data_IF_321873634811
#
_entry.id   IF_321873634811
#
_cell.length_a   1.000
_cell.length_b   1.000
_cell.length_c   1.000
_cell.angle_alpha   90.00
_cell.angle_beta   90.00
_cell.angle_gamma   90.00
#
_symmetry.space_group_name_H-M   'P 1'
#
loop_
_entity.id
_entity.type
_entity.pdbx_description
1 polymer ?
#
# COMPACT_ATOMS: atom_id res chain seq x y z
N UNK A 1 9.50 20.68 -27.82
CA UNK A 1 9.13 19.83 -27.01
C UNK A 1 7.86 19.67 -26.02
N UNK A 2 6.91 19.22 -26.19
CA UNK A 2 5.80 19.56 -25.88
C UNK A 2 5.13 20.24 -24.81
N UNK A 3 5.40 20.73 -23.94
CA UNK A 3 5.09 21.13 -22.84
C UNK A 3 3.80 20.69 -21.37
N UNK A 4 2.84 20.30 -22.90
CA UNK A 4 1.64 20.26 -22.12
C UNK A 4 1.43 18.85 -21.43
N UNK A 5 2.27 17.79 -21.82
CA UNK A 5 2.27 16.47 -21.28
C UNK A 5 2.70 16.64 -20.01
N UNK A 6 3.66 16.73 -19.70
CA UNK A 6 3.83 17.24 -18.01
C UNK A 6 3.36 17.24 -16.97
N UNK A 7 2.45 18.58 -17.41
CA UNK A 7 1.19 19.29 -16.49
C UNK A 7 -0.10 18.27 -15.94
N UNK A 8 -0.37 17.35 -17.16
CA UNK A 8 -1.04 16.46 -16.83
C UNK A 8 -0.86 15.19 -15.72
N UNK A 9 0.37 14.83 -15.63
CA UNK A 9 1.08 13.53 -15.07
C UNK A 9 0.23 13.90 -13.86
N UNK A 10 -0.74 12.86 -12.97
CA UNK A 10 -0.78 12.88 -11.78
C UNK A 10 0.24 12.76 -10.63
N UNK A 11 0.45 13.09 -10.04
CA UNK A 11 1.32 13.14 -8.81
C UNK A 11 1.15 12.47 -7.49
N UNK A 12 2.05 11.09 -7.26
CA UNK A 12 1.96 9.62 -6.80
C UNK A 12 2.93 10.29 -5.12
N UNK A 13 2.58 10.03 -3.80
CA UNK A 13 3.49 10.37 -3.11
C UNK A 13 3.85 8.76 -2.50
N UNK A 14 4.82 8.64 -2.16
CA UNK A 14 4.80 7.17 -2.01
C UNK A 14 5.94 7.09 -0.40
N UNK A 15 5.25 6.46 0.21
CA UNK A 15 5.91 6.32 1.89
C UNK A 15 6.84 5.89 2.17
N UNK A 16 8.11 6.44 2.90
CA UNK A 16 9.62 5.39 2.90
C UNK A 16 10.30 5.32 4.02
N UNK A 17 10.74 4.64 4.00
CA UNK A 17 11.73 4.12 5.47
C UNK A 17 12.63 5.44 6.25
N UNK A 18 12.41 5.26 7.41
CA UNK A 18 13.19 6.17 7.84
C UNK A 18 14.21 5.23 8.71
N UNK A 19 15.67 5.18 8.40
CA UNK A 19 16.45 4.02 9.43
C UNK A 19 17.71 4.19 9.21
N UNK A 20 18.68 3.94 9.96
CA UNK A 20 20.04 3.97 9.91
C UNK A 20 20.51 3.32 8.24
N UNK A 21 21.07 4.13 7.37
CA UNK A 21 21.53 3.85 6.23
C UNK A 21 23.19 4.32 5.83
N UNK A 22 24.05 3.44 4.87
CA UNK A 22 25.18 3.76 4.77
C UNK A 22 25.14 4.20 3.21
N UNK A 23 25.80 5.11 3.07
CA UNK A 23 26.26 5.34 1.51
C UNK A 23 27.45 5.98 1.15
N UNK A 24 28.55 5.24 0.58
CA UNK A 24 30.25 5.68 0.61
C UNK A 24 30.49 6.11 2.15
N UNK A 25 31.20 7.07 2.50
CA UNK A 25 31.35 7.22 3.73
C UNK A 25 30.49 7.86 4.95
N UNK A 26 29.13 8.18 4.60
CA UNK A 26 28.34 7.95 5.46
C UNK A 26 27.42 7.19 6.42
N UNK A 27 27.26 7.23 7.42
CA UNK A 27 26.39 6.22 7.83
C UNK A 27 25.54 6.41 9.08
N UNK A 28 24.68 7.13 8.32
CA UNK A 28 23.27 8.42 9.02
C UNK A 28 21.90 7.72 9.15
N UNK A 29 20.71 8.64 9.80
CA UNK A 29 19.29 8.13 9.74
C UNK A 29 19.08 8.88 8.69
N UNK A 30 18.66 8.47 7.70
CA UNK A 30 17.99 8.64 6.04
C UNK A 30 16.62 8.27 5.91
N UNK A 31 15.81 9.08 4.98
CA UNK A 31 15.08 8.53 4.57
C UNK A 31 14.96 8.11 2.79
N UNK A 32 14.78 6.73 2.58
CA UNK A 32 14.83 6.05 1.29
C UNK A 32 13.36 5.11 0.82
N UNK A 33 14.15 4.88 0.41
CA UNK A 33 12.70 3.64 -0.82
C UNK A 33 13.63 2.58 -2.06
N UNK A 34 13.28 1.57 -2.11
CA UNK A 34 13.95 0.30 -3.10
C UNK A 34 13.19 1.21 -4.15
N UNK A 35 14.22 1.67 -5.36
CA UNK A 35 13.87 1.97 -6.42
C UNK A 35 12.71 1.54 -7.19
N UNK A 36 12.54 0.27 -7.20
CA UNK A 36 11.33 -0.81 -7.55
C UNK A 36 10.29 0.12 -7.85
N UNK A 37 10.06 0.88 -6.65
CA UNK A 37 8.70 1.20 -6.25
C UNK A 37 8.13 2.93 -7.01
N UNK A 38 8.85 3.45 -7.24
CA UNK A 38 9.03 4.78 -7.87
C UNK A 38 9.11 4.64 -9.50
N UNK A 39 9.65 3.36 -9.91
CA UNK A 39 10.06 3.08 -11.21
C UNK A 39 9.14 2.44 -11.78
N UNK A 40 7.93 2.34 -11.29
CA UNK A 40 6.36 1.34 -11.13
C UNK A 40 5.84 2.59 -11.57
N UNK A 41 5.74 3.69 -10.64
CA UNK A 41 4.99 4.78 -11.44
C UNK A 41 5.50 5.94 -12.22
N UNK A 42 6.57 5.37 -12.19
CA UNK A 42 7.24 6.70 -13.46
C UNK A 42 6.83 5.98 -14.79
N UNK A 43 7.08 4.57 -14.80
CA UNK A 43 6.39 3.96 -16.05
C UNK A 43 5.28 3.73 -15.90
N UNK A 44 4.17 3.47 -15.17
CA UNK A 44 2.51 4.14 -15.30
C UNK A 44 2.44 5.23 -15.72
N UNK A 45 3.22 6.47 -16.02
CA UNK A 45 3.22 7.73 -16.39
C UNK A 45 2.91 8.41 -15.26
N UNK A 46 3.03 8.37 -14.13
CA UNK A 46 3.18 9.13 -12.76
C UNK A 46 4.11 10.16 -12.65
N UNK A 47 3.75 10.85 -11.58
CA UNK A 47 4.89 11.11 -10.97
C UNK A 47 5.18 10.77 -9.61
N UNK A 48 6.63 10.60 -9.13
CA UNK A 48 6.39 9.79 -7.84
C UNK A 48 7.32 10.90 -7.00
N UNK A 49 6.99 10.87 -5.92
CA UNK A 49 7.13 12.01 -4.60
C UNK A 49 7.19 11.38 -2.98
N UNK A 50 8.46 11.33 -2.95
CA UNK A 50 9.07 10.69 -1.70
C UNK A 50 8.15 11.55 -0.41
N UNK A 51 7.63 10.34 0.68
CA UNK A 51 7.17 10.89 2.12
C UNK A 51 7.68 10.31 2.92
N UNK A 52 8.87 10.93 3.60
CA UNK A 52 9.52 10.55 4.80
C UNK A 52 8.35 10.65 6.25
N UNK A 53 8.37 9.78 6.92
CA UNK A 53 8.05 9.86 8.11
C UNK A 53 8.63 11.32 9.02
N UNK A 54 7.36 12.14 9.09
CA UNK A 54 7.40 13.26 9.79
C UNK A 54 6.35 13.30 11.27
N UNK A 55 6.65 14.17 12.06
CA UNK A 55 5.75 14.40 13.16
C UNK A 55 4.16 15.16 12.82
N UNK A 56 3.30 14.35 13.33
CA UNK A 56 1.75 14.15 13.10
C UNK A 56 1.51 15.00 14.34
N UNK A 57 0.75 15.95 13.58
CA UNK A 57 -0.57 16.42 13.38
C UNK A 57 -1.73 16.80 12.46
N UNK A 58 -2.90 16.76 13.03
CA UNK A 58 -4.31 17.27 11.99
C UNK A 58 -3.95 17.48 10.66
N UNK A 59 -3.25 19.16 10.71
CA UNK A 59 -2.90 19.91 9.37
C UNK A 59 -1.54 19.30 8.55
N UNK A 60 -0.55 18.64 9.21
CA UNK A 60 0.48 18.59 8.33
C UNK A 60 0.71 17.21 7.46
N UNK A 61 -0.12 16.21 7.84
CA UNK A 61 -0.83 15.20 6.64
C UNK A 61 -2.15 15.93 5.56
N UNK A 62 -2.79 16.07 5.93
CA UNK A 62 -3.82 16.97 5.48
C UNK A 62 -2.98 18.05 4.38
N UNK A 63 -2.10 19.04 4.87
CA UNK A 63 -1.31 20.01 3.91
C UNK A 63 -0.34 19.22 2.94
N UNK A 64 -0.23 17.98 3.17
CA UNK A 64 0.51 16.89 2.19
C UNK A 64 -0.31 16.35 1.04
N UNK A 65 -1.62 15.66 1.76
CA UNK A 65 -2.32 14.67 0.53
C UNK A 65 -2.65 16.04 -0.49
N UNK A 66 -2.76 17.76 -0.09
CA UNK A 66 -3.41 18.69 -0.71
C UNK A 66 -2.52 18.63 -2.28
N UNK A 67 -1.78 18.46 -1.93
CA UNK A 67 -0.55 18.28 -3.17
C UNK A 67 -0.22 16.59 -4.19
N UNK A 68 -1.20 16.49 -3.23
CA UNK A 68 -1.09 15.00 -3.99
C UNK A 68 -2.11 14.75 -4.95
N UNK A 69 -2.29 13.93 -5.97
CA UNK A 69 -3.20 13.56 -7.32
C UNK A 69 -3.66 11.80 -6.61
N UNK A 70 -2.29 10.86 -5.75
CA UNK A 70 -2.58 9.57 -5.41
C UNK A 70 -1.65 9.32 -4.12
N UNK A 71 -1.84 8.34 -3.59
CA UNK A 71 -1.00 7.69 -2.58
C UNK A 71 -0.63 6.46 -2.62
N UNK A 72 0.45 5.79 -1.92
CA UNK A 72 1.22 4.48 -1.99
C UNK A 72 1.48 4.21 -0.54
N UNK A 73 0.99 3.63 0.23
CA UNK A 73 1.26 3.31 1.27
C UNK A 73 2.49 1.66 1.54
N UNK A 74 3.93 1.75 1.47
CA UNK A 74 5.08 1.12 0.73
C UNK A 74 5.27 -0.13 1.89
N UNK A 75 5.77 -1.33 1.58
CA UNK A 75 6.17 -2.20 2.31
C UNK A 75 7.23 -1.51 3.24
N UNK A 76 7.67 -2.67 4.14
CA UNK A 76 8.58 -2.26 5.71
C UNK A 76 8.44 -3.31 6.97
N UNK A 77 8.75 -2.60 8.03
CA UNK A 77 8.77 -3.64 9.27
C UNK A 77 7.43 -3.18 9.93
N UNK A 78 7.42 -4.38 10.83
CA UNK A 78 6.28 -4.62 10.93
C UNK A 78 5.18 -3.49 12.21
N UNK A 79 4.02 -3.57 11.84
CA UNK A 79 2.70 -2.73 12.28
C UNK A 79 3.29 -2.79 13.92
N UNK A 80 3.13 -1.82 14.98
CA UNK A 80 3.14 -1.87 16.15
C UNK A 80 1.96 -2.99 16.82
N UNK A 81 2.09 -4.27 17.91
CA UNK A 81 1.01 -4.71 17.93
C UNK A 81 0.46 -4.31 18.88
N UNK A 82 0.81 -3.07 19.81
CA UNK A 82 0.07 -2.12 20.96
C UNK A 82 -1.23 -1.38 20.01
N UNK A 83 -1.11 -1.33 18.58
CA UNK A 83 -2.14 -0.90 17.74
C UNK A 83 -3.58 -1.45 17.69
N UNK A 84 -3.07 -2.97 17.83
CA UNK A 84 -4.01 -3.84 17.90
C UNK A 84 -4.54 -4.25 18.67
N UNK A 85 -4.03 -4.14 20.07
CA UNK A 85 -4.51 -4.46 21.54
C UNK A 85 -3.57 -5.27 21.89
N UNK A 86 -2.15 -6.32 20.88
CA UNK A 86 -1.76 -7.48 21.44
C UNK A 86 -0.06 -7.06 22.04
N UNK A 87 0.32 -7.99 22.57
CA UNK A 87 1.78 -7.83 23.30
C UNK A 87 2.57 -8.02 21.79
N UNK A 88 3.93 -7.54 21.89
CA UNK A 88 4.28 -8.37 20.65
C UNK A 88 5.06 -9.90 20.36
N UNK A 89 5.29 -10.38 19.85
CA UNK A 89 5.73 -11.80 19.45
C UNK A 89 7.14 -11.41 19.07
N UNK A 90 7.85 -12.80 19.19
CA UNK A 90 9.36 -13.16 19.70
C UNK A 90 9.65 -12.38 18.49
N UNK A 91 9.00 -12.65 17.13
CA UNK A 91 9.66 -12.02 16.21
C UNK A 91 9.35 -11.09 15.33
N UNK A 92 8.54 -10.42 15.96
CA UNK A 92 7.99 -9.23 15.54
C UNK A 92 8.88 -7.80 15.72
N UNK A 93 9.27 -7.43 14.54
CA UNK A 93 10.46 -6.27 14.50
C UNK A 93 10.02 -4.91 15.65
N UNK A 94 11.22 -4.27 15.83
CA UNK A 94 10.81 -3.42 16.43
C UNK A 94 10.16 -2.15 16.29
N UNK A 95 8.90 -1.61 16.56
CA UNK A 95 8.16 -0.94 15.81
C UNK A 95 8.49 0.65 15.45
N UNK A 96 7.99 0.98 14.39
CA UNK A 96 8.48 1.96 13.96
C UNK A 96 7.28 3.07 13.99
N UNK A 97 6.71 3.94 15.17
CA UNK A 97 6.03 4.79 15.43
C UNK A 97 5.58 5.81 15.19
N UNK A 98 6.50 6.40 14.75
CA UNK A 98 6.86 7.29 14.32
C UNK A 98 6.04 7.40 12.25
N UNK A 99 6.69 6.54 11.72
CA UNK A 99 6.13 5.50 10.57
C UNK A 99 4.68 5.09 10.90
N UNK A 100 4.37 4.59 11.91
CA UNK A 100 3.29 4.14 12.33
C UNK A 100 1.58 5.07 12.08
N UNK A 101 2.27 6.20 13.13
CA UNK A 101 1.53 7.21 13.21
C UNK A 101 1.52 8.42 12.05
N UNK A 102 2.91 8.05 10.94
CA UNK A 102 2.59 8.85 9.74
C UNK A 102 1.57 8.32 9.04
N UNK A 103 1.73 6.92 8.36
CA UNK A 103 1.05 6.35 7.54
C UNK A 103 -0.67 6.27 7.98
N UNK A 104 -0.95 6.06 9.13
CA UNK A 104 -2.33 6.40 9.66
C UNK A 104 -3.05 7.60 9.37
N UNK A 105 -2.43 8.76 9.79
CA UNK A 105 -2.98 9.85 9.51
C UNK A 105 -3.00 10.47 7.72
N UNK A 106 -2.10 9.68 6.95
CA UNK A 106 -2.04 9.75 5.52
C UNK A 106 -3.60 8.53 4.71
N UNK A 107 -3.47 7.48 5.79
CA UNK A 107 -4.70 6.36 5.33
C UNK A 107 -6.02 7.38 5.29
N UNK A 108 -6.18 7.94 6.97
CA UNK A 108 -7.40 8.34 6.84
C UNK A 108 -7.86 9.25 6.15
N UNK A 109 -6.59 10.42 6.16
CA UNK A 109 -6.77 11.85 5.24
C UNK A 109 -6.97 11.28 3.72
N UNK A 110 -6.39 10.03 3.31
CA UNK A 110 -6.67 10.12 2.23
C UNK A 110 -8.48 9.39 1.81
N UNK A 111 -8.57 8.39 2.77
CA UNK A 111 -10.37 8.07 2.45
C UNK A 111 -11.18 9.38 2.80
N UNK A 112 -10.59 10.47 3.88
CA UNK A 112 -11.69 11.38 3.97
C UNK A 112 -11.94 11.88 2.88
N UNK A 113 -10.92 11.97 1.99
CA UNK A 113 -10.63 13.04 0.52
C UNK A 113 -10.79 11.86 -0.67
N UNK A 114 -11.24 10.57 -0.53
CA UNK A 114 -12.16 9.60 -1.65
C UNK A 114 -10.67 10.12 -2.56
N UNK A 115 -9.33 10.24 -1.69
CA UNK A 115 -8.10 10.34 -2.74
C UNK A 115 -7.24 8.89 -3.16
N UNK A 116 -7.48 8.14 -4.74
CA UNK A 116 -6.59 6.93 -5.17
C UNK A 116 -5.85 7.15 -4.17
N UNK A 117 -5.76 5.58 -3.42
CA UNK A 117 -4.56 4.80 -2.60
C UNK A 117 -4.11 3.76 -2.93
N UNK A 118 -3.30 3.20 -2.93
CA UNK A 118 -2.63 1.39 -2.82
C UNK A 118 -1.39 1.31 -1.93
N UNK A 119 -1.88 0.45 -0.84
CA UNK A 119 -0.80 -0.60 -0.03
C UNK A 119 -0.73 -1.78 -0.81
N UNK A 120 0.64 -1.59 -0.24
CA UNK A 120 1.41 -2.80 -0.66
C UNK A 120 2.77 -3.41 0.63
N UNK A 121 1.91 -4.81 1.07
CA UNK A 121 2.33 -5.42 1.70
C UNK A 121 2.34 -5.45 3.59
N UNK A 122 3.22 -4.23 3.93
CA UNK A 122 2.97 -3.87 5.26
C UNK A 122 1.87 -2.75 4.72
N UNK A 123 1.82 -1.82 3.79
CA UNK A 123 0.72 -1.14 3.95
C UNK A 123 -1.01 -1.71 3.98
N UNK A 124 -0.82 -2.29 3.50
CA UNK A 124 -1.91 -3.66 3.74
C UNK A 124 -2.52 -3.59 5.21
N UNK A 125 -1.38 -3.87 5.97
CA UNK A 125 -1.70 -4.33 7.33
C UNK A 125 -1.53 -2.97 7.78
N UNK A 126 -1.20 -1.78 7.48
CA UNK A 126 -1.75 -0.66 8.22
C UNK A 126 -2.79 -0.18 8.38
N UNK A 127 -3.31 -0.46 6.59
CA UNK A 127 -4.90 -0.20 6.25
C UNK A 127 -5.84 -0.68 7.56
N UNK A 128 -5.50 -2.05 7.62
CA UNK A 128 -6.80 -2.62 8.26
C UNK A 128 -6.15 -2.53 9.95
N UNK A 129 -5.19 -1.92 10.27
CA UNK A 129 -4.98 -1.70 12.10
C UNK A 129 -5.80 -0.30 11.72
N UNK A 130 -5.23 0.37 10.98
CA UNK A 130 -6.09 1.86 10.87
C UNK A 130 -7.63 1.90 11.31
N UNK A 131 -8.46 0.90 10.54
CA UNK A 131 -9.47 0.72 10.48
C UNK A 131 -10.29 0.09 11.64
N UNK A 132 -9.52 -0.34 12.85
CA UNK A 132 -9.64 -1.18 13.40
C UNK A 132 -9.53 -2.87 13.73
N UNK A 133 -8.85 -3.44 12.66
CA UNK A 133 -8.86 -4.99 12.26
C UNK A 133 -7.26 -5.32 13.30
N UNK A 134 -6.75 -6.58 12.95
CA UNK A 134 -5.95 -7.05 13.96
C UNK A 134 -5.01 -7.98 12.85
N UNK A 135 -3.86 -7.96 13.52
CA UNK A 135 -2.80 -9.26 12.42
C UNK A 135 -1.97 -10.45 13.43
N UNK A 136 -1.90 -11.24 12.29
CA UNK A 136 -1.21 -12.16 12.59
C UNK A 136 -0.26 -11.98 12.68
N UNK A 137 0.53 -11.95 13.75
CA UNK A 137 2.26 -11.40 14.12
C UNK A 137 3.06 -12.67 13.37
N UNK A 138 2.94 -13.74 13.61
CA UNK A 138 3.55 -14.48 12.84
C UNK A 138 2.90 -15.79 12.49
N UNK A 139 2.71 -15.57 11.16
CA UNK A 139 2.04 -16.10 10.23
C UNK A 139 2.48 -18.01 9.74
N UNK A 140 3.99 -18.23 9.74
CA UNK A 140 4.39 -19.32 9.54
C UNK A 140 3.61 -20.27 11.24
N UNK A 141 3.08 -20.19 12.15
CA UNK A 141 3.08 -20.80 13.10
C UNK A 141 1.51 -21.38 13.02
N UNK A 142 1.03 -20.47 12.42
CA UNK A 142 -0.68 -20.50 11.79
C UNK A 142 -0.71 -21.54 10.84
N UNK A 143 0.11 -21.22 9.33
CA UNK A 143 -0.05 -22.10 8.21
C UNK A 143 0.80 -23.25 8.56
N UNK A 144 1.37 -23.42 9.77
CA UNK A 144 2.50 -24.57 9.53
C UNK A 144 4.21 -24.51 8.13
N UNK A 145 4.30 -23.43 7.65
CA UNK A 145 4.97 -23.36 6.46
C UNK A 145 5.98 -21.49 6.67
N UNK A 146 6.55 -21.17 5.73
CA UNK A 146 7.26 -20.26 5.91
C UNK A 146 7.31 -19.65 4.30
N UNK A 147 6.32 -19.98 3.44
CA UNK A 147 6.27 -20.43 2.09
C UNK A 147 6.10 -18.94 1.90
N UNK A 148 5.58 -17.99 2.82
CA UNK A 148 5.13 -16.22 2.49
C UNK A 148 6.50 -15.59 2.67
N UNK A 149 7.41 -16.33 3.54
CA UNK A 149 9.15 -15.75 3.86
C UNK A 149 9.90 -16.69 3.86
N UNK A 150 10.77 -16.71 3.19
CA UNK A 150 11.78 -17.36 2.76
C UNK A 150 12.89 -16.95 3.33
N UNK A 151 12.96 -15.90 3.68
CA UNK A 151 14.47 -15.45 4.65
C UNK A 151 15.38 -14.98 3.70
N UNK A 152 16.33 -13.85 4.34
CA UNK A 152 17.35 -13.57 3.42
C UNK A 152 17.11 -12.61 2.63
N UNK A 153 16.26 -11.98 2.22
CA UNK A 153 16.10 -11.17 1.51
C UNK A 153 15.52 -11.40 0.23
N UNK A 154 15.24 -13.05 -0.07
CA UNK A 154 15.09 -13.51 -0.93
C UNK A 154 13.13 -13.59 -1.28
N UNK A 155 12.94 -13.14 -2.05
CA UNK A 155 11.45 -13.38 -2.57
C UNK A 155 10.82 -14.72 -2.86
N UNK A 156 9.87 -15.19 -2.09
CA UNK A 156 8.94 -16.42 -2.37
C UNK A 156 8.07 -16.18 -3.37
N UNK A 157 7.40 -17.32 -4.07
CA UNK A 157 6.72 -17.47 -5.17
C UNK A 157 5.29 -17.82 -4.65
N UNK A 158 4.52 -17.12 -4.67
CA UNK A 158 2.64 -18.26 -4.30
C UNK A 158 2.12 -17.72 -4.80
N UNK A 159 0.74 -18.37 -5.52
CA UNK A 159 -0.04 -18.13 -5.73
C UNK A 159 -1.51 -17.61 -5.30
N UNK A 160 -1.81 -17.01 -5.91
CA UNK A 160 -2.94 -15.94 -5.41
C UNK A 160 -4.44 -16.46 -6.17
N UNK A 161 -5.30 -16.72 -5.95
CA UNK A 161 -6.85 -16.53 -6.35
C UNK A 161 -7.37 -15.12 -6.47
N UNK A 162 -7.28 -14.77 -7.25
CA UNK A 162 -8.39 -13.18 -7.53
C UNK A 162 -9.85 -13.57 -7.21
N UNK A 163 -10.45 -12.55 -6.85
CA UNK A 163 -12.22 -12.53 -6.82
C UNK A 163 -12.81 -12.14 -7.78
N UNK A 164 -14.14 -12.04 -7.79
CA UNK A 164 -14.78 -11.84 -9.34
C UNK A 164 -15.38 -10.52 -9.37
N UNK A 165 -15.43 -9.64 -8.18
CA UNK A 165 -15.50 -8.20 -8.11
C UNK A 165 -14.83 -7.29 -7.20
N UNK A 166 -14.80 -6.19 -8.06
CA UNK A 166 -13.76 -4.88 -7.27
C UNK A 166 -12.80 -4.67 -8.25
N UNK A 167 -12.32 -3.63 -8.13
CA UNK A 167 -11.28 -2.62 -8.24
C UNK A 167 -9.83 -3.79 -8.57
N UNK A 168 -9.25 -4.70 -8.13
CA UNK A 168 -8.20 -5.36 -7.91
C UNK A 168 -9.04 -6.61 -9.40
N UNK A 169 -9.80 -7.45 -8.95
CA UNK A 169 -10.24 -8.52 -9.51
C UNK A 169 -10.85 -7.64 -11.51
N UNK A 170 -11.10 -5.94 -11.19
CA UNK A 170 -10.94 -5.80 -12.69
C UNK A 170 -9.70 -5.38 -13.44
N UNK A 171 -8.93 -4.94 -13.08
CA UNK A 171 -7.92 -4.48 -13.11
C UNK A 171 -6.94 -5.61 -13.55
N UNK A 172 -6.66 -7.00 -12.99
CA UNK A 172 -6.81 -8.17 -13.00
C UNK A 172 -7.45 -9.54 -13.96
N UNK A 173 -8.14 -8.71 -14.74
CA UNK A 173 -9.74 -9.75 -15.44
C UNK A 173 -8.54 -10.47 -16.52
N UNK A 174 -9.03 -11.63 -16.63
CA UNK A 174 -8.83 -12.94 -17.05
C UNK A 174 -7.58 -13.63 -16.80
N UNK A 175 -7.46 -13.06 -15.32
CA UNK A 175 -6.48 -13.74 -14.45
C UNK A 175 -6.94 -14.07 -13.28
N UNK A 176 -7.34 -15.44 -13.47
CA UNK A 176 -8.13 -15.95 -11.84
C UNK A 176 -7.60 -16.63 -10.60
N UNK A 177 -6.37 -17.10 -11.19
CA UNK A 177 -4.75 -16.91 -10.16
C UNK A 177 -3.60 -16.12 -10.78
N UNK A 178 -3.16 -15.66 -9.92
CA UNK A 178 -1.44 -14.65 -10.21
C UNK A 178 -0.66 -15.56 -9.28
N UNK A 179 0.78 -15.65 -10.00
CA UNK A 179 1.55 -15.73 -8.97
C UNK A 179 2.30 -14.56 -8.48
N UNK A 180 2.52 -14.34 -7.03
CA UNK A 180 3.02 -13.21 -6.78
C UNK A 180 4.44 -13.37 -6.25
N UNK A 181 4.81 -12.18 -5.87
CA UNK A 181 6.24 -12.24 -5.49
C UNK A 181 6.29 -11.56 -3.48
N UNK A 182 6.00 -12.60 -2.67
CA UNK A 182 5.70 -12.65 -1.22
C UNK A 182 7.25 -12.67 -0.14
N UNK A 183 7.14 -11.61 0.72
CA UNK A 183 8.14 -11.31 1.63
C UNK A 183 7.49 -10.78 3.06
N UNK A 184 6.62 -11.86 3.32
CA UNK A 184 5.92 -11.27 4.99
C UNK A 184 6.04 -12.29 5.87
N UNK A 185 5.81 -11.98 7.21
CA UNK A 185 5.68 -13.15 8.07
C UNK A 185 4.50 -12.78 8.56
N UNK A 186 4.32 -11.93 8.50
CA UNK A 186 2.76 -10.92 9.28
C UNK A 186 1.41 -10.90 7.98
N UNK A 187 0.15 -11.05 8.73
CA UNK A 187 -0.84 -11.14 8.00
C UNK A 187 -2.16 -10.88 8.43
N UNK A 188 -3.54 -10.34 7.99
CA UNK A 188 -4.62 -10.11 8.64
C UNK A 188 -5.22 -11.16 9.33
N UNK A 189 -5.26 -11.04 10.68
CA UNK A 189 -6.55 -12.05 11.81
C UNK A 189 -7.67 -11.86 11.53
N UNK A 190 -7.88 -10.38 12.06
CA UNK A 190 -9.89 -9.89 11.78
C UNK A 190 -9.41 -8.79 10.81
N UNK A 191 -10.52 -8.85 9.80
CA UNK A 191 -10.88 -7.96 9.06
C UNK A 191 -11.09 -6.48 9.52
N UNK A 192 -10.70 -5.26 9.60
CA UNK A 192 -11.52 -4.23 9.79
C UNK A 192 -13.07 -4.54 8.97
N UNK A 193 -14.22 -3.33 9.85
CA UNK A 193 -14.98 -3.28 9.24
C UNK A 193 -14.84 -2.39 7.64
N UNK A 194 -15.67 -2.25 6.77
CA UNK A 194 -15.93 -1.20 5.06
C UNK A 194 -14.10 -1.64 4.77
N UNK A 195 -14.33 -3.02 5.00
CA UNK A 195 -12.93 -3.40 3.99
C UNK A 195 -13.35 -4.80 3.44
N UNK A 196 -13.46 -5.08 1.98
CA UNK A 196 -13.79 -6.25 1.06
C UNK A 196 -12.67 -6.86 0.23
N UNK A 197 -13.13 -8.28 1.21
CA UNK A 197 -11.67 -8.85 0.39
C UNK A 197 -12.04 -9.51 -1.04
N UNK A 198 -10.57 -9.16 -1.86
CA UNK A 198 -10.48 -9.56 -3.23
C UNK A 198 -9.42 -9.84 -3.62
N UNK A 199 -8.73 -11.11 -3.04
CA UNK A 199 -7.31 -12.27 -2.98
C UNK A 199 -7.54 -13.08 -1.95
N UNK A 200 -7.35 -14.32 -1.89
CA UNK A 200 -6.59 -15.05 -0.60
C UNK A 200 -5.62 -16.09 -1.46
N UNK A 201 -4.67 -16.67 -0.92
CA UNK A 201 -4.17 -17.82 -1.22
C UNK A 201 -5.26 -19.12 -0.87
N UNK A 202 -4.76 -20.35 -1.08
CA UNK A 202 -5.25 -21.91 -0.86
C UNK A 202 -5.91 -22.02 0.55
N UNK A 203 -4.63 -21.33 1.50
CA UNK A 203 -4.22 -21.96 2.89
C UNK A 203 -5.51 -20.83 3.39
N UNK A 204 -6.25 -19.94 3.18
CA UNK A 204 -7.02 -18.90 3.72
C UNK A 204 -6.81 -17.44 3.63
N UNK A 205 -5.17 -17.21 3.81
CA UNK A 205 -4.82 -16.30 4.12
C UNK A 205 -5.04 -14.99 2.89
N UNK A 206 -5.16 -13.84 3.92
CA UNK A 206 -5.79 -12.69 2.68
C UNK A 206 -4.60 -11.81 1.97
N UNK A 207 -4.89 -11.78 1.19
CA UNK A 207 -4.02 -11.35 0.09
C UNK A 207 -4.32 -10.14 -0.82
N UNK A 208 -5.51 -9.36 -1.04
CA UNK A 208 -6.04 -8.40 -1.20
C UNK A 208 -7.04 -8.28 -0.61
N UNK A 209 -7.29 -6.39 -0.33
CA UNK A 209 -8.68 -5.96 -0.39
C UNK A 209 -8.71 -4.66 -0.36
N UNK A 210 -9.68 -3.81 -0.41
CA UNK A 210 -10.11 -2.72 -0.86
C UNK A 210 -11.00 -2.07 0.02
N UNK A 211 -10.93 -0.57 -0.03
CA UNK A 211 -12.06 0.00 0.66
C UNK A 211 -13.47 0.56 0.06
N UNK A 212 -14.31 -0.06 1.13
CA UNK A 212 -15.69 -0.05 0.45
C UNK A 212 -16.42 1.19 -0.25
N UNK A 213 -15.98 2.24 0.49
CA UNK A 213 -16.04 3.56 0.45
C UNK A 213 -15.55 4.45 -0.54
N UNK A 214 -14.67 3.66 -1.56
CA UNK A 214 -13.67 4.60 -2.52
C UNK A 214 -14.06 4.13 -3.50
N UNK A 215 -14.05 4.77 -4.81
CA UNK A 215 -13.85 4.51 -5.90
C UNK A 215 -12.42 3.82 -6.75
N UNK A 216 -11.10 4.38 -5.55
CA UNK A 216 -9.52 3.51 -5.30
C UNK A 216 -9.18 3.87 -4.31
N UNK A 217 -9.47 2.55 -3.15
CA UNK A 217 -8.75 2.24 -2.49
C UNK A 217 -8.31 1.21 -2.53
N UNK A 218 -7.17 0.56 -2.45
CA UNK A 218 -6.38 -1.00 -2.92
C UNK A 218 -5.47 -1.06 -1.76
N UNK A 219 -5.16 -2.89 -1.33
CA UNK A 219 -4.21 -2.93 -0.74
C UNK A 219 -4.05 -4.06 -0.69
N UNK A 220 -3.03 -5.18 -1.49
CA UNK A 220 -2.22 -6.29 -1.17
C UNK A 220 -1.03 -6.00 -0.57
N UNK A 221 -1.33 -7.73 -0.24
CA UNK A 221 -0.05 -8.50 0.76
C UNK A 221 1.39 -8.52 0.40
N UNK A 222 1.12 -9.22 -0.97
CA UNK A 222 2.36 -9.27 -2.06
C UNK A 222 3.00 -7.78 -2.06
N UNK A 223 4.25 -7.99 -3.16
CA UNK A 223 5.19 -7.34 -3.43
C UNK A 223 4.97 -7.11 -5.17
N UNK A 224 3.81 -6.31 -5.87
CA UNK A 224 3.90 -6.27 -6.80
C UNK A 224 5.21 -5.24 -7.79
N UNK A 225 5.91 -4.44 -6.87
CA UNK A 225 6.75 -3.82 -7.16
C UNK A 225 7.87 -4.82 -7.78
N UNK A 226 7.75 -5.56 -7.53
CA UNK A 226 9.42 -6.69 -7.74
C UNK A 226 9.06 -7.32 -8.94
N UNK A 227 7.56 -7.26 -10.03
CA UNK A 227 7.08 -7.62 -11.47
C UNK A 227 7.16 -6.49 -11.69
N UNK A 228 8.59 -6.48 -12.40
CA UNK A 228 8.31 -4.86 -13.15
C UNK A 228 8.15 -5.32 -14.66
N UNK A 229 7.49 -6.38 -15.36
CA UNK A 229 6.48 -6.27 -16.33
C UNK A 229 5.21 -6.66 -15.93
N UNK A 230 4.44 -6.47 -14.87
CA UNK A 230 2.81 -6.32 -14.58
C UNK A 230 3.07 -5.26 -13.90
N UNK A 231 2.67 -3.87 -14.60
CA UNK A 231 1.89 -2.54 -14.13
C UNK A 231 0.50 -2.48 -13.97
N UNK A 232 -0.02 -3.14 -13.84
CA UNK A 232 -1.54 -3.54 -14.01
C UNK A 232 -2.34 -2.10 -12.65
N UNK A 233 -1.56 -2.52 -11.47
CA UNK A 233 -2.30 -2.48 -10.33
C UNK A 233 -1.53 -0.79 -10.12
N UNK A 234 -0.49 -0.31 -10.86
CA UNK A 234 0.50 0.59 -10.63
C UNK A 234 -0.05 1.51 -11.36
N UNK A 235 -0.89 0.89 -13.18
CA UNK A 235 -1.63 1.77 -13.72
C UNK A 235 -2.37 2.21 -13.92
N UNK A 236 -3.38 0.92 -13.14
CA UNK A 236 -5.09 0.99 -11.86
C UNK A 236 -4.99 2.92 -11.26
N UNK A 237 -3.73 2.83 -10.37
CA UNK A 237 -3.69 4.02 -9.62
C UNK A 237 -3.81 5.49 -10.31
N UNK A 238 -2.74 5.16 -11.26
CA UNK A 238 -2.46 6.38 -11.84
C UNK A 238 -3.83 6.87 -12.23
N UNK A 239 -4.36 5.96 -13.21
CA UNK A 239 -5.51 6.79 -14.28
C UNK A 239 -6.52 7.04 -12.93
N UNK A 240 -6.49 6.51 -11.78
CA UNK A 240 -7.71 6.58 -11.63
C UNK A 240 -7.51 8.19 -10.39
N UNK A 241 -5.67 8.67 -10.46
CA UNK A 241 -5.49 9.60 -9.46
C UNK A 241 -5.72 10.62 -10.74
N UNK A 242 -5.67 10.32 -12.39
CA UNK A 242 -6.04 10.85 -13.25
C UNK A 242 -7.44 11.65 -13.07
N UNK A 243 -8.49 10.82 -13.33
CA UNK A 243 -9.80 10.85 -13.27
C UNK A 243 -10.34 11.50 -12.13
N UNK A 244 -9.61 11.24 -10.85
CA UNK A 244 -10.09 11.92 -9.61
C UNK A 244 -9.98 13.70 -9.48
N UNK A 245 -8.52 13.91 -10.43
CA UNK A 245 -7.92 15.04 -10.54
C UNK A 245 -9.22 16.27 -11.61
N UNK A 246 -9.52 15.35 -12.78
CA UNK A 246 -10.57 15.91 -13.67
C UNK A 246 -11.55 16.23 -13.19
N UNK A 247 -11.96 14.87 -12.14
CA UNK A 247 -13.07 15.05 -11.39
C UNK A 247 -13.19 16.38 -10.40
N UNK A 248 -12.08 16.26 -9.93
CA UNK A 248 -11.74 17.76 -8.81
C UNK A 248 -12.12 18.93 -9.64
N UNK A 249 -11.19 19.40 -10.68
CA UNK A 249 -11.02 20.47 -11.18
C UNK A 249 -12.44 20.86 -11.90
N UNK A 250 -13.58 19.77 -12.55
CA UNK A 250 -14.46 20.28 -12.96
C UNK A 250 -15.78 20.42 -12.15
N UNK A 251 -15.77 19.40 -10.61
CA UNK A 251 -17.16 19.77 -10.27
C UNK A 251 -16.86 20.41 -8.77
N UNK A 252 -15.60 20.15 -8.15
CA UNK A 252 -15.15 20.28 -7.31
C UNK A 252 -15.34 19.24 -6.07
N UNK A 253 -15.77 18.17 -6.82
CA UNK A 253 -16.05 16.81 -5.68
C UNK A 253 -14.50 15.94 -6.60
N UNK A 254 -14.46 15.06 -5.55
CA UNK A 254 -13.73 13.25 -6.29
C UNK A 254 -14.39 12.57 -6.91
N UNK A 255 -14.09 11.45 -7.60
CA UNK A 255 -14.57 10.31 -8.17
C UNK A 255 -15.74 9.93 -6.53
N UNK A 256 -16.67 9.09 -7.03
CA UNK A 256 -17.75 8.46 -6.32
C UNK A 256 -17.51 7.09 -6.75
N UNK A 257 -17.82 5.97 -5.47
CA UNK A 257 -17.51 4.75 -5.95
C UNK A 257 -18.97 4.71 -6.79
N UNK A 258 -18.58 3.67 -8.11
CA UNK A 258 -19.67 3.55 -8.81
C UNK A 258 -20.88 2.71 -8.26
N UNK A 259 -21.99 2.94 -8.07
CA UNK A 259 -23.24 2.08 -7.50
C UNK A 259 -23.52 1.03 -7.97
N UNK A 260 -22.94 -0.26 -7.45
CA UNK A 260 -23.36 -1.54 -7.22
C UNK A 260 -24.92 -1.87 -8.12
#
# INVERSE_FOLDING_TARGET
>A
MDSSGSNQKPIIGLTTYLEQAQTGVWDVRAAFLPAVYFDAINRAGGIAVLLPPQPVDSGIASRVLDGLDGLIITGGKDVDPARYGQEPHATTDDPRRDRDAWEDALITGAIDRQLPFFGICRGLQVLNVARGGTLNQHLPEIVGSTRYSAGGGTFSVNEVTIGENGVVPGLLRDTPTLDVKSYHHQSIDRLADGLTVTARSDDGTIQAVEVDSMGFGIAVQWHPEQDGDDLRLFSGLVDAARTNRENLARTGKPQQPESA
#
